data_IF_858515508986
#
_entry.id   IF_858515508986
#
_cell.length_a   1.000
_cell.length_b   1.000
_cell.length_c   1.000
_cell.angle_alpha   90.00
_cell.angle_beta   90.00
_cell.angle_gamma   90.00
#
_symmetry.space_group_name_H-M   'P 1'
#
loop_
_entity.id
_entity.type
_entity.pdbx_description
1 polymer ?
#
# COMPACT_ATOMS: atom_id res chain seq x y z
N UNK A 1 -15.31 15.09 3.00
CA UNK A 1 -15.19 15.37 4.88
C UNK A 1 -14.44 16.17 4.79
N UNK A 2 -15.16 16.95 5.59
CA UNK A 2 -14.42 18.12 6.53
C UNK A 2 -13.48 18.15 6.84
N UNK A 3 -12.47 19.28 6.70
CA UNK A 3 -10.87 19.76 7.63
C UNK A 3 -11.73 19.79 9.07
N UNK A 4 -12.72 19.49 9.68
CA UNK A 4 -12.96 19.52 11.13
C UNK A 4 -13.45 18.35 11.19
N UNK A 5 -13.79 17.25 10.35
CA UNK A 5 -14.10 16.01 10.79
C UNK A 5 -12.63 14.93 10.31
N UNK A 6 -11.51 15.40 11.19
CA UNK A 6 -10.31 14.77 10.56
C UNK A 6 -10.51 13.06 11.23
N UNK A 7 -11.48 12.36 11.39
CA UNK A 7 -11.59 11.04 11.86
C UNK A 7 -10.48 10.73 12.91
N UNK A 8 -10.84 9.61 13.53
CA UNK A 8 -9.62 9.16 14.41
C UNK A 8 -9.07 7.59 13.96
N UNK A 9 -8.15 7.15 14.27
CA UNK A 9 -7.37 5.69 13.82
C UNK A 9 -7.10 5.27 15.16
N UNK A 10 -7.80 4.22 14.99
CA UNK A 10 -7.01 3.58 16.73
C UNK A 10 -5.99 2.90 16.47
N UNK A 11 -4.81 2.75 17.71
CA UNK A 11 -3.61 2.22 17.72
C UNK A 11 -4.23 1.02 18.68
N UNK A 12 -3.76 -0.01 18.97
CA UNK A 12 -3.82 -1.11 19.59
C UNK A 12 -2.87 -1.42 19.74
N UNK A 13 -2.83 -2.02 21.43
CA UNK A 13 -1.69 -2.34 22.34
C UNK A 13 -2.01 -3.44 22.81
N UNK A 14 -1.87 -4.94 22.37
CA UNK A 14 -1.76 -6.16 23.02
C UNK A 14 -1.08 -6.51 24.40
N UNK A 15 -1.14 -6.80 25.35
CA UNK A 15 -0.10 -6.72 26.71
C UNK A 15 -0.47 -8.62 26.83
N UNK A 16 0.48 -9.26 27.35
CA UNK A 16 0.45 -10.66 27.75
C UNK A 16 0.73 -10.24 29.02
N UNK A 17 -0.54 -10.25 29.97
CA UNK A 17 0.47 -10.69 31.76
C UNK A 17 -0.69 -10.50 32.36
N UNK A 18 -0.75 -11.73 33.64
CA UNK A 18 -1.79 -11.27 34.58
C UNK A 18 -2.24 -9.93 34.75
N UNK A 19 -3.90 -9.82 34.57
CA UNK A 19 -4.51 -8.66 34.84
C UNK A 19 -4.61 -8.27 35.88
N UNK A 20 -5.05 -9.41 36.81
CA UNK A 20 -5.20 -8.97 38.40
C UNK A 20 -4.00 -8.47 38.77
N UNK A 21 -2.56 -8.80 37.88
CA UNK A 21 -1.63 -8.08 38.95
C UNK A 21 -1.52 -6.65 38.91
N UNK A 22 -1.57 -5.94 40.27
CA UNK A 22 -1.37 -4.80 40.29
C UNK A 22 -0.29 -4.05 39.26
N UNK A 23 0.79 -4.51 39.29
CA UNK A 23 2.14 -4.52 38.36
C UNK A 23 1.68 -4.02 36.97
N UNK A 24 1.17 -5.33 36.29
CA UNK A 24 0.23 -5.06 34.67
C UNK A 24 0.00 -4.04 34.51
N UNK A 25 -1.08 -3.69 35.35
CA UNK A 25 -2.03 -2.73 35.44
C UNK A 25 -1.18 -1.20 35.84
N UNK A 26 -0.78 -1.05 35.90
CA UNK A 26 0.35 0.16 36.33
C UNK A 26 1.05 0.29 35.11
N UNK A 27 1.62 -0.93 34.48
CA UNK A 27 2.28 -1.32 33.57
C UNK A 27 1.41 -0.74 32.53
N UNK A 28 0.01 -1.05 31.61
CA UNK A 28 -0.35 -0.77 31.16
C UNK A 28 -0.77 0.69 30.91
N UNK A 29 -0.74 1.81 32.34
CA UNK A 29 -1.55 2.73 32.33
C UNK A 29 0.10 4.19 32.52
N UNK A 30 0.91 3.25 32.53
CA UNK A 30 2.64 3.96 32.14
C UNK A 30 2.82 3.70 30.58
N UNK A 31 2.41 2.72 30.20
CA UNK A 31 2.59 2.80 28.55
C UNK A 31 1.26 3.36 28.20
N UNK A 32 0.25 4.22 28.40
CA UNK A 32 -0.49 4.74 28.24
C UNK A 32 -0.39 6.45 28.29
N UNK A 33 0.14 6.71 29.47
CA UNK A 33 0.95 8.12 29.61
C UNK A 33 1.76 8.24 28.49
N UNK A 34 2.77 7.03 28.49
CA UNK A 34 3.95 7.23 27.46
C UNK A 34 3.20 7.91 25.89
N UNK A 35 2.38 7.05 25.34
CA UNK A 35 1.38 6.95 24.02
C UNK A 35 0.67 8.64 24.06
N UNK A 36 0.21 9.26 25.10
CA UNK A 36 -0.53 10.31 25.26
C UNK A 36 0.06 11.38 24.92
N UNK A 37 2.13 11.51 25.66
CA UNK A 37 2.76 12.34 25.70
C UNK A 37 2.75 12.50 23.78
N UNK A 38 2.29 12.28 23.11
CA UNK A 38 2.48 12.50 21.33
C UNK A 38 1.31 13.09 21.37
N UNK A 39 1.44 14.10 20.54
CA UNK A 39 0.14 15.40 20.05
C UNK A 39 -0.60 14.64 19.62
N UNK A 40 -0.20 13.90 18.81
CA UNK A 40 -0.76 13.12 17.51
C UNK A 40 -2.58 11.73 18.37
N UNK A 41 -1.93 11.50 19.55
CA UNK A 41 -2.40 10.47 20.46
C UNK A 41 -3.59 11.52 21.07
N UNK A 42 -4.93 11.36 21.23
CA UNK A 42 -5.86 12.34 21.51
C UNK A 42 -6.01 12.06 23.22
N UNK A 43 -6.31 10.45 23.36
CA UNK A 43 -6.77 9.86 24.48
C UNK A 43 -6.45 8.22 24.05
N UNK A 44 -6.10 7.89 25.48
CA UNK A 44 -6.13 6.38 25.49
C UNK A 44 -7.27 5.69 26.55
N UNK A 45 -7.55 4.14 26.40
CA UNK A 45 -8.90 3.60 27.39
C UNK A 45 -8.26 1.72 27.29
N UNK A 46 -7.39 1.72 28.73
CA UNK A 46 -7.62 0.67 28.91
C UNK A 46 -8.43 -0.41 30.36
N UNK A 47 -8.37 -1.88 30.48
CA UNK A 47 -9.13 -2.43 31.66
C UNK A 47 -8.42 -2.03 32.99
N UNK A 48 -6.94 -1.37 32.92
CA UNK A 48 -6.84 -0.39 34.41
C UNK A 48 -7.45 1.20 34.73
N UNK A 49 -7.70 1.81 33.28
CA UNK A 49 -8.84 2.77 33.58
C UNK A 49 -9.94 2.47 34.37
N UNK A 50 -10.54 1.10 33.67
CA UNK A 50 -12.02 1.01 34.71
C UNK A 50 -11.47 0.26 36.06
N UNK A 51 -10.49 -0.01 36.11
CA UNK A 51 -10.12 -0.61 37.77
C UNK A 51 -9.76 0.61 38.46
N UNK A 52 -9.50 1.91 38.11
CA UNK A 52 -9.00 2.96 38.43
C UNK A 52 -10.28 3.60 39.16
N UNK A 53 -11.58 3.36 38.00
CA UNK A 53 -13.11 4.12 38.31
C UNK A 53 -13.05 3.08 39.34
N UNK A 54 -13.49 2.08 39.31
CA UNK A 54 -13.93 1.09 40.34
C UNK A 54 -13.40 1.61 41.77
N UNK A 55 -12.24 1.39 42.05
CA UNK A 55 -11.56 1.34 42.90
C UNK A 55 -11.71 3.18 43.45
N UNK A 56 -12.15 4.07 42.73
CA UNK A 56 -12.83 5.61 43.03
C UNK A 56 -14.37 4.92 43.64
N UNK A 57 -15.13 4.55 42.92
CA UNK A 57 -16.54 4.25 42.89
C UNK A 57 -16.40 3.67 44.55
N UNK A 58 -16.01 3.02 44.66
CA UNK A 58 -15.90 2.28 46.06
C UNK A 58 -15.28 2.60 47.37
N UNK A 59 -14.23 3.68 47.28
CA UNK A 59 -13.60 4.42 48.07
C UNK A 59 -14.60 5.90 47.91
N UNK A 60 -16.28 5.73 48.23
CA UNK A 60 -17.35 6.61 48.03
C UNK A 60 -16.65 8.07 46.97
N UNK A 61 -16.44 7.56 45.78
CA UNK A 61 -16.78 8.44 44.81
C UNK A 61 -15.44 9.41 44.70
N UNK A 62 -14.14 9.20 45.92
CA UNK A 62 -13.13 10.11 46.08
C UNK A 62 -11.79 10.25 44.70
N UNK A 63 -11.89 11.45 44.64
CA UNK A 63 -10.64 11.36 43.35
C UNK A 63 -9.51 11.38 43.64
N UNK A 64 -9.16 11.09 44.70
CA UNK A 64 -7.59 10.43 45.21
C UNK A 64 -6.96 9.18 45.36
N UNK A 65 -8.36 8.44 44.86
CA UNK A 65 -8.55 6.83 44.88
C UNK A 65 -8.28 6.63 43.25
N UNK A 66 -8.45 7.24 42.40
CA UNK A 66 -8.54 7.06 40.90
C UNK A 66 -7.09 6.72 40.62
N UNK A 67 -6.96 5.50 40.98
CA UNK A 67 -5.60 4.81 41.19
C UNK A 67 -5.75 3.04 40.77
N UNK A 68 -4.49 2.70 40.49
CA UNK A 68 -4.65 0.92 40.45
C UNK A 68 -3.81 0.72 41.92
N UNK A 69 -5.00 -0.36 42.66
CA UNK A 69 -4.50 -0.52 44.18
C UNK A 69 -3.19 -1.58 44.26
N UNK A 70 -2.03 -0.54 44.80
CA UNK A 70 -0.89 -1.96 45.05
C UNK A 70 -1.38 -3.40 45.35
N UNK A 71 -2.45 -3.56 45.91
CA UNK A 71 -2.36 -5.02 46.66
C UNK A 71 -3.10 -5.49 45.65
N UNK A 72 -2.89 -6.90 45.20
CA UNK A 72 -3.65 -7.78 44.21
C UNK A 72 -4.63 -8.22 44.90
N UNK A 73 -5.04 -8.30 45.80
CA UNK A 73 -5.85 -8.93 47.15
C UNK A 73 -7.44 -7.84 46.63
N UNK A 74 -7.00 -6.88 46.93
CA UNK A 74 -7.93 -5.37 46.39
C UNK A 74 -8.17 -5.11 45.23
N UNK A 75 -7.73 -5.36 44.25
CA UNK A 75 -8.03 -5.76 42.50
C UNK A 75 -8.49 -6.69 42.21
N UNK A 76 -8.73 -7.93 42.77
CA UNK A 76 -9.42 -9.10 43.00
C UNK A 76 -10.81 -8.72 43.44
N UNK A 77 -10.96 -7.92 44.76
CA UNK A 77 -12.33 -7.57 45.10
C UNK A 77 -12.99 -7.06 44.16
N UNK A 78 -11.96 -5.71 43.54
CA UNK A 78 -13.21 -4.73 42.66
C UNK A 78 -13.66 -5.94 41.46
N UNK A 79 -12.76 -6.53 41.15
CA UNK A 79 -13.39 -7.47 39.70
C UNK A 79 -14.54 -8.60 40.50
N UNK A 80 -14.33 -9.22 41.21
CA UNK A 80 -15.24 -10.05 42.86
C UNK A 80 -17.52 -8.94 42.88
N UNK A 81 -16.97 -7.69 43.11
CA UNK A 81 -17.73 -6.69 43.08
C UNK A 81 -18.87 -6.29 41.96
N UNK A 82 -18.05 -6.40 41.02
CA UNK A 82 -18.04 -5.79 39.47
C UNK A 82 -19.00 -7.47 39.13
N UNK A 83 -18.52 -8.02 39.40
CA UNK A 83 -19.06 -9.41 38.97
C UNK A 83 -20.68 -9.70 39.52
N UNK A 84 -20.84 -9.36 40.83
CA UNK A 84 -21.91 -9.34 41.35
C UNK A 84 -22.79 -8.34 40.90
N UNK A 85 -22.53 -7.30 40.09
CA UNK A 85 -23.13 -6.53 40.02
C UNK A 85 -23.34 -5.99 38.54
N UNK A 86 -22.68 -6.43 37.77
CA UNK A 86 -22.57 -5.99 36.32
C UNK A 86 -22.50 -7.22 35.82
N UNK A 87 -22.48 -6.82 34.26
CA UNK A 87 -22.50 -8.77 33.70
C UNK A 87 -20.43 -8.38 33.13
N UNK A 88 -20.61 -9.84 33.50
CA UNK A 88 -18.93 -9.83 33.19
C UNK A 88 -18.56 -9.80 31.61
N UNK A 89 -19.25 -9.92 30.17
CA UNK A 89 -19.21 -9.65 29.13
C UNK A 89 -18.54 -8.14 28.94
N UNK A 90 -19.16 -7.09 29.83
CA UNK A 90 -18.57 -5.76 29.88
C UNK A 90 -17.31 -5.32 29.48
N UNK A 91 -16.26 -6.18 30.11
CA UNK A 91 -14.85 -6.32 29.65
C UNK A 91 -14.19 -7.09 28.62
N UNK A 92 -15.04 -7.88 27.55
CA UNK A 92 -14.93 -8.67 27.16
C UNK A 92 -13.98 -7.70 25.66
N UNK A 93 -14.60 -6.53 25.25
CA UNK A 93 -13.45 -6.09 24.86
C UNK A 93 -12.13 -5.12 25.28
N UNK A 94 -11.79 -5.53 26.13
CA UNK A 94 -10.57 -4.99 26.58
C UNK A 94 -9.71 -6.17 27.22
N UNK A 95 -10.08 -7.12 27.86
CA UNK A 95 -9.40 -8.54 27.83
C UNK A 95 -9.94 -9.77 27.89
N UNK A 96 -9.07 -10.73 27.73
CA UNK A 96 -9.65 -11.71 27.99
C UNK A 96 -10.41 -12.94 28.72
N UNK A 97 -10.71 -14.05 28.68
CA UNK A 97 -12.07 -14.55 29.59
C UNK A 97 -10.96 -14.90 30.66
N UNK A 98 -9.73 -15.72 30.49
CA UNK A 98 -8.61 -15.58 31.50
C UNK A 98 -7.78 -14.52 32.12
N UNK A 99 -7.99 -13.28 31.79
CA UNK A 99 -7.01 -12.40 32.30
C UNK A 99 -5.81 -12.00 31.92
N UNK A 100 -5.39 -12.82 31.17
CA UNK A 100 -3.65 -12.73 30.58
C UNK A 100 -3.97 -12.25 29.80
N UNK A 101 -4.66 -11.78 29.00
CA UNK A 101 -4.66 -10.93 27.84
C UNK A 101 -5.17 -9.40 27.67
N UNK A 102 -4.28 -8.15 27.91
CA UNK A 102 -5.40 -7.13 27.96
C UNK A 102 -4.89 -5.97 27.36
N UNK A 103 -5.67 -5.25 26.56
CA UNK A 103 -6.02 -4.98 25.42
C UNK A 103 -5.67 -2.85 25.73
N UNK A 104 -4.90 -2.03 25.09
CA UNK A 104 -4.83 -0.55 25.23
C UNK A 104 -5.69 -0.43 24.19
N UNK A 105 -6.72 0.65 23.83
CA UNK A 105 -6.69 1.22 22.60
C UNK A 105 -6.85 3.10 23.01
N UNK A 106 -5.79 3.48 22.11
CA UNK A 106 -5.69 4.70 21.83
C UNK A 106 -6.11 5.36 20.33
N UNK A 107 -6.54 6.15 20.32
CA UNK A 107 -7.21 7.32 19.55
C UNK A 107 -6.52 8.31 18.67
N UNK A 108 -6.01 7.74 17.89
CA UNK A 108 -4.62 8.96 16.97
C UNK A 108 -5.55 10.01 15.97
N UNK A 109 -5.18 10.99 15.57
CA UNK A 109 -5.38 12.11 14.48
C UNK A 109 -4.92 10.83 13.20
N UNK A 110 -5.62 11.20 12.09
CA UNK A 110 -4.85 10.56 11.06
C UNK A 110 -3.73 11.22 10.56
N UNK A 111 -2.71 10.22 10.75
CA UNK A 111 -1.39 10.26 10.23
C UNK A 111 -1.14 9.73 8.71
N UNK A 112 -0.04 10.02 8.20
CA UNK A 112 0.56 9.18 7.18
C UNK A 112 1.24 8.20 7.08
N UNK A 113 1.36 7.28 6.14
CA UNK A 113 2.00 6.23 6.85
C UNK A 113 3.62 6.17 6.89
N UNK A 114 4.47 7.16 6.76
CA UNK A 114 5.53 7.55 7.47
C UNK A 114 5.54 7.54 8.82
N UNK A 115 4.80 8.70 9.25
CA UNK A 115 4.62 9.01 10.46
C UNK A 115 3.80 7.89 11.56
N UNK A 116 3.18 6.98 11.00
CA UNK A 116 2.57 6.15 11.57
C UNK A 116 4.18 4.64 11.59
N UNK A 117 4.98 4.23 10.56
CA UNK A 117 6.32 3.98 10.85
C UNK A 117 7.27 4.55 11.84
N UNK A 118 6.75 5.51 11.85
CA UNK A 118 7.98 5.97 13.40
C UNK A 118 7.76 6.39 14.35
N UNK A 119 6.66 6.32 14.62
CA UNK A 119 5.55 6.36 15.83
C UNK A 119 5.50 4.93 16.18
N UNK A 120 5.66 3.81 15.76
CA UNK A 120 5.50 2.66 16.16
C UNK A 120 6.84 1.75 16.40
N UNK A 121 7.85 2.27 15.17
CA UNK A 121 9.04 2.03 15.92
C UNK A 121 9.46 2.20 17.33
N UNK A 122 9.32 4.16 17.52
CA UNK A 122 9.90 4.72 18.29
C UNK A 122 8.75 4.42 19.96
N UNK A 123 7.41 3.98 19.90
CA UNK A 123 6.85 2.87 21.06
C UNK A 123 7.46 1.81 20.96
N UNK A 124 7.35 0.64 20.35
CA UNK A 124 8.04 -0.37 20.17
C UNK A 124 9.25 -0.67 21.07
N UNK A 125 10.79 0.40 20.73
CA UNK A 125 11.42 0.64 21.56
C UNK A 125 11.49 1.16 22.70
N UNK A 126 10.48 2.52 23.36
CA UNK A 126 10.30 2.14 24.12
C UNK A 126 9.87 1.37 25.31
N UNK A 127 8.87 0.76 24.77
CA UNK A 127 8.68 -0.54 25.34
C UNK A 127 9.58 -1.53 26.10
N UNK A 128 10.64 -2.04 24.75
CA UNK A 128 11.92 -2.51 24.92
C UNK A 128 12.58 -1.99 26.00
N UNK A 129 12.40 -0.55 26.15
CA UNK A 129 13.53 0.02 27.15
C UNK A 129 12.86 0.32 28.57
N UNK A 130 11.68 0.04 28.58
CA UNK A 130 10.93 0.91 30.27
C UNK A 130 10.30 -0.97 30.94
N UNK A 131 9.60 -1.76 29.86
CA UNK A 131 8.78 -2.13 30.09
C UNK A 131 9.61 -3.66 30.36
N UNK A 132 8.67 -4.28 31.59
CA UNK A 132 9.34 -5.66 32.23
C UNK A 132 9.35 -6.86 30.80
N UNK A 133 10.81 -7.10 30.90
CA UNK A 133 10.89 -7.97 30.20
C UNK A 133 9.84 -9.35 29.44
N UNK A 134 9.10 -9.70 30.98
CA UNK A 134 8.52 -10.72 30.72
C UNK A 134 6.79 -10.34 30.64
N UNK A 135 6.35 -9.40 29.81
CA UNK A 135 4.91 -8.85 29.44
C UNK A 135 5.45 -9.10 27.87
N UNK A 136 4.91 -9.72 27.67
CA UNK A 136 4.73 -9.46 25.49
C UNK A 136 4.05 -8.63 25.32
N UNK A 137 4.46 -7.25 24.58
CA UNK A 137 3.59 -6.03 24.21
C UNK A 137 3.70 -6.27 23.05
N UNK A 138 2.34 -6.50 21.79
CA UNK A 138 2.08 -6.20 20.85
C UNK A 138 1.65 -4.85 20.30
N UNK A 139 2.42 -4.29 19.04
CA UNK A 139 1.36 -3.20 18.66
C UNK A 139 0.37 -3.39 17.62
N UNK A 140 -0.77 -3.18 17.61
CA UNK A 140 -1.68 -3.65 16.57
C UNK A 140 -2.66 -2.69 16.14
N UNK A 141 -4.15 -2.73 15.76
CA UNK A 141 -4.77 -1.79 15.42
C UNK A 141 -4.60 -1.73 13.71
N UNK A 142 -5.97 -0.83 13.68
CA UNK A 142 -5.89 -0.09 11.97
C UNK A 142 -5.05 0.78 11.68
N UNK A 143 -4.13 1.24 12.04
CA UNK A 143 -2.94 2.17 11.54
C UNK A 143 -1.90 0.92 11.62
N UNK A 144 -1.78 0.05 12.32
CA UNK A 144 -0.79 -0.68 11.85
C UNK A 144 -1.13 -1.63 10.68
N UNK A 145 -2.56 -2.09 10.53
CA UNK A 145 -2.96 -2.67 9.61
C UNK A 145 -2.60 -2.11 8.04
N UNK A 146 -3.03 -0.70 8.16
CA UNK A 146 -3.01 -0.32 7.10
C UNK A 146 -1.66 0.07 6.39
N UNK A 147 -0.85 0.73 7.44
CA UNK A 147 0.87 0.22 7.25
C UNK A 147 1.09 -0.74 6.28
N UNK A 148 0.71 -2.05 6.60
CA UNK A 148 1.05 -3.15 6.57
C UNK A 148 0.63 -3.24 4.72
N UNK A 149 -0.47 -3.48 4.90
CA UNK A 149 -1.41 -3.28 3.67
C UNK A 149 -0.13 -1.98 2.46
N UNK A 150 -0.37 -1.28 2.97
CA UNK A 150 0.52 -0.28 2.11
C UNK A 150 1.81 -0.69 1.46
N UNK A 151 2.36 -1.19 2.79
CA UNK A 151 3.98 -1.32 2.21
C UNK A 151 3.88 -3.19 1.25
N UNK A 152 3.06 -3.70 1.65
CA UNK A 152 2.44 -5.70 0.96
C UNK A 152 2.08 -4.45 -0.56
N UNK A 153 1.15 -4.04 -0.89
CA UNK A 153 0.64 -3.39 -2.11
C UNK A 153 2.16 -2.65 -2.48
N UNK A 154 2.83 -1.77 -2.37
CA UNK A 154 4.51 -1.21 -2.78
C UNK A 154 4.76 -2.17 -3.43
N UNK A 155 5.77 -3.07 -2.65
CA UNK A 155 6.06 -4.60 -2.70
C UNK A 155 5.74 -5.31 -4.19
N UNK A 156 4.18 -5.66 -4.10
CA UNK A 156 4.03 -6.80 -4.67
C UNK A 156 3.99 -5.43 -6.50
N UNK A 157 3.13 -4.64 -6.61
CA UNK A 157 3.48 -3.97 -7.59
C UNK A 157 4.55 -3.90 -8.12
N UNK A 158 5.74 -3.61 -7.40
CA UNK A 158 6.94 -3.24 -8.24
C UNK A 158 7.50 -4.76 -8.25
N UNK A 159 7.53 -5.81 -7.95
CA UNK A 159 7.82 -7.49 -8.17
C UNK A 159 6.87 -7.57 -9.35
N UNK A 160 5.47 -7.49 -8.97
CA UNK A 160 4.45 -7.92 -10.55
C UNK A 160 5.37 -7.27 -11.91
N UNK A 161 5.39 -5.60 -11.42
CA UNK A 161 6.18 -4.91 -12.80
C UNK A 161 7.37 -5.24 -13.37
N UNK A 162 8.43 -5.75 -12.59
CA UNK A 162 9.38 -6.32 -13.14
C UNK A 162 9.27 -7.83 -13.69
N UNK A 163 8.42 -8.38 -12.88
CA UNK A 163 8.12 -9.75 -13.36
C UNK A 163 7.61 -9.76 -14.80
N UNK A 164 6.62 -9.22 -14.83
CA UNK A 164 5.80 -8.80 -15.92
C UNK A 164 6.50 -8.26 -17.44
N UNK A 165 7.34 -7.18 -17.20
CA UNK A 165 8.37 -6.87 -17.82
C UNK A 165 9.43 -8.11 -18.37
N UNK A 166 9.83 -8.79 -17.74
CA UNK A 166 10.79 -9.62 -17.74
C UNK A 166 10.24 -11.18 -18.71
N UNK A 167 8.99 -11.18 -18.22
CA UNK A 167 8.68 -12.35 -18.91
C UNK A 167 8.03 -11.92 -20.48
N UNK A 168 7.29 -10.61 -20.30
CA UNK A 168 7.34 -9.95 -22.07
C UNK A 168 8.31 -10.32 -23.08
N UNK A 169 9.40 -9.45 -22.23
CA UNK A 169 10.65 -9.51 -22.82
C UNK A 169 11.46 -11.10 -23.11
N UNK A 170 11.07 -11.91 -22.63
CA UNK A 170 11.52 -13.22 -22.55
C UNK A 170 10.40 -13.77 -23.62
N UNK A 171 9.09 -13.59 -23.50
CA UNK A 171 7.81 -14.18 -24.89
C UNK A 171 8.18 -13.27 -26.37
N UNK A 172 8.60 -12.25 -26.08
CA UNK A 172 8.67 -11.40 -27.34
C UNK A 172 9.97 -12.15 -27.96
N UNK A 173 11.02 -12.20 -27.15
CA UNK A 173 12.21 -12.28 -27.42
C UNK A 173 12.12 -14.22 -28.12
N UNK A 174 11.11 -15.04 -27.88
CA UNK A 174 11.36 -16.18 -28.11
C UNK A 174 10.63 -15.96 -29.04
N UNK A 175 9.18 -15.56 -29.75
CA UNK A 175 8.46 -14.91 -30.59
C UNK A 175 9.22 -14.97 -32.03
N UNK A 176 9.92 -13.55 -31.75
CA UNK A 176 10.64 -13.03 -32.84
C UNK A 176 12.18 -13.61 -33.23
N UNK A 177 12.33 -14.71 -32.55
CA UNK A 177 13.42 -15.96 -32.23
C UNK A 177 14.96 -15.19 -32.15
N UNK A 178 14.75 -13.56 -31.39
CA UNK A 178 15.80 -12.67 -30.79
C UNK A 178 16.25 -11.81 -30.03
N UNK A 179 16.49 -11.98 -28.66
CA UNK A 179 17.01 -11.42 -27.59
C UNK A 179 16.85 -10.13 -27.66
N UNK A 180 17.20 -9.40 -28.47
CA UNK A 180 17.46 -7.69 -29.14
C UNK A 180 15.58 -7.11 -29.28
N UNK A 181 15.04 -7.78 -29.88
CA UNK A 181 13.64 -7.97 -30.07
C UNK A 181 12.66 -7.73 -28.79
N UNK A 182 12.86 -8.78 -27.84
CA UNK A 182 12.53 -9.03 -26.57
C UNK A 182 12.68 -7.30 -25.60
N UNK A 183 14.10 -6.80 -25.74
CA UNK A 183 14.10 -5.91 -25.09
C UNK A 183 13.72 -4.35 -25.72
N UNK A 184 13.84 -5.00 -26.99
CA UNK A 184 12.91 -3.31 -28.24
C UNK A 184 11.26 -3.15 -27.63
N UNK A 185 10.83 -4.32 -27.58
CA UNK A 185 9.41 -4.68 -26.61
C UNK A 185 9.11 -4.05 -25.48
N UNK A 186 10.43 -4.39 -24.37
CA UNK A 186 10.13 -3.50 -22.92
C UNK A 186 10.37 -2.33 -23.07
N UNK A 187 11.12 -1.48 -23.59
CA UNK A 187 11.96 0.01 -23.15
C UNK A 187 10.69 1.15 -23.75
N UNK A 188 9.36 0.93 -24.52
CA UNK A 188 8.65 1.51 -24.28
C UNK A 188 7.76 0.93 -23.02
N UNK A 189 7.34 0.23 -23.27
CA UNK A 189 6.65 -0.08 -21.58
C UNK A 189 6.73 0.46 -20.65
N UNK A 190 8.25 0.50 -20.64
CA UNK A 190 9.12 1.04 -18.91
C UNK A 190 9.06 2.19 -19.48
N UNK A 191 8.81 2.78 -20.11
CA UNK A 191 8.76 4.30 -20.29
C UNK A 191 7.86 5.11 -19.64
N UNK A 192 6.59 4.27 -20.69
CA UNK A 192 5.35 4.74 -20.00
C UNK A 192 4.52 4.79 -18.38
N UNK A 193 5.03 3.29 -18.19
CA UNK A 193 5.40 2.88 -16.98
C UNK A 193 5.68 4.20 -15.70
N UNK A 194 6.91 4.45 -16.23
CA UNK A 194 8.21 5.57 -15.23
C UNK A 194 6.42 7.07 -15.53
N UNK A 195 6.10 7.33 -16.42
CA UNK A 195 5.88 8.31 -16.78
C UNK A 195 4.34 8.09 -16.16
N UNK A 196 3.40 7.16 -16.09
CA UNK A 196 2.57 7.12 -15.10
C UNK A 196 2.62 7.37 -13.83
N UNK A 197 3.27 6.84 -13.27
CA UNK A 197 4.29 6.84 -11.60
C UNK A 197 4.34 8.53 -11.74
N UNK A 198 5.67 8.96 -12.53
CA UNK A 198 5.47 10.58 -12.19
C UNK A 198 4.31 11.42 -12.15
N UNK A 199 3.78 10.72 -13.65
CA UNK A 199 1.95 11.49 -13.31
C UNK A 199 1.08 11.41 -11.99
N UNK A 200 1.15 10.48 -11.45
CA UNK A 200 1.11 10.16 -10.16
C UNK A 200 1.42 11.37 -9.26
N UNK A 201 2.43 11.01 -9.03
CA UNK A 201 3.20 12.04 -8.08
C UNK A 201 3.58 13.49 -8.42
N UNK A 202 3.17 13.85 -9.26
CA UNK A 202 2.99 15.07 -10.36
C UNK A 202 1.56 15.65 -9.54
N UNK A 203 0.23 14.96 -9.70
CA UNK A 203 -1.22 15.25 -9.53
C UNK A 203 -1.22 14.77 -7.83
N UNK A 204 -0.37 14.18 -7.42
CA UNK A 204 -0.65 14.16 -5.90
C UNK A 204 -1.75 12.71 -5.78
N UNK A 205 -1.47 11.73 -7.17
CA UNK A 205 -2.61 10.60 -6.71
C UNK A 205 -1.68 9.56 -5.67
N UNK A 206 -2.31 8.92 -4.95
CA UNK A 206 -1.58 8.19 -4.17
C UNK A 206 -1.75 6.88 -4.35
N UNK A 207 -0.78 6.02 -4.41
CA UNK A 207 -0.65 4.87 -4.65
C UNK A 207 -1.50 3.91 -3.68
N UNK A 208 -2.75 3.40 -4.10
CA UNK A 208 -3.35 2.75 -3.16
C UNK A 208 -3.27 0.95 -4.19
N UNK A 209 -4.10 -0.46 -3.43
CA UNK A 209 -4.31 -1.30 -4.22
C UNK A 209 -5.22 -1.45 -5.43
N UNK A 210 -5.54 -0.58 -5.69
CA UNK A 210 -6.71 -0.35 -6.96
C UNK A 210 -5.14 0.28 -7.71
N UNK A 211 -5.13 1.20 -7.72
CA UNK A 211 -4.08 2.27 -8.39
C UNK A 211 -2.35 0.51 -8.99
N UNK A 212 -2.26 0.54 -8.27
CA UNK A 212 -0.96 -1.16 -8.07
C UNK A 212 -1.45 -2.21 -9.11
N UNK A 213 -3.06 -2.56 -8.97
CA UNK A 213 -3.22 -3.60 -10.02
C UNK A 213 -3.48 -2.63 -10.85
N UNK A 214 -3.85 -1.49 -11.49
CA UNK A 214 -3.69 -1.05 -12.57
C UNK A 214 -2.16 -0.93 -13.13
N UNK A 215 -1.19 -0.96 -12.45
CA UNK A 215 0.22 -0.87 -13.25
C UNK A 215 0.08 -2.21 -14.43
N UNK A 216 -0.05 -3.10 -14.12
CA UNK A 216 0.15 -4.73 -14.34
C UNK A 216 -0.69 -4.72 -15.70
N UNK A 217 -1.87 -4.25 -15.50
CA UNK A 217 -3.16 -4.19 -16.72
C UNK A 217 -2.46 -3.18 -17.61
N UNK A 218 -1.96 -2.24 -17.36
CA UNK A 218 -1.45 -1.03 -18.18
C UNK A 218 -0.45 -1.53 -19.25
N UNK A 219 0.57 -2.38 -18.23
CA UNK A 219 1.58 -3.24 -19.17
C UNK A 219 1.22 -4.16 -20.28
N UNK A 220 0.09 -4.53 -19.54
CA UNK A 220 -0.32 -5.94 -20.67
C UNK A 220 -1.32 -5.46 -21.85
N UNK A 221 -2.13 -4.41 -21.58
CA UNK A 221 -2.92 -3.74 -22.70
C UNK A 221 -1.79 -2.89 -23.44
N UNK A 222 -0.40 -2.27 -22.66
CA UNK A 222 -0.09 -1.55 -23.57
C UNK A 222 1.30 -2.60 -24.70
N UNK A 223 1.49 -3.68 -24.46
CA UNK A 223 2.42 -4.37 -24.83
C UNK A 223 2.20 -4.33 -26.51
N UNK A 224 0.69 -4.54 -26.72
CA UNK A 224 0.19 -4.81 -28.17
C UNK A 224 1.04 -4.26 -29.38
N UNK A 225 1.00 -2.95 -28.58
CA UNK A 225 1.58 -1.80 -29.61
C UNK A 225 3.37 -1.68 -30.11
N UNK A 226 3.79 -1.91 -29.03
CA UNK A 226 5.20 -2.46 -29.63
C UNK A 226 5.64 -4.23 -29.94
N UNK A 227 4.91 -4.71 -29.86
CA UNK A 227 4.73 -6.21 -30.79
C UNK A 227 4.16 -6.08 -32.45
N UNK A 228 3.41 -4.93 -32.42
CA UNK A 228 2.68 -4.75 -33.77
C UNK A 228 3.98 -4.04 -34.63
N UNK A 229 4.41 -2.69 -33.99
CA UNK A 229 5.53 -2.15 -34.20
C UNK A 229 6.72 -3.50 -35.00
N UNK A 230 7.22 -3.87 -33.75
CA UNK A 230 8.12 -4.66 -34.50
C UNK A 230 8.07 -5.71 -35.46
N UNK A 231 6.49 -6.65 -35.34
CA UNK A 231 6.24 -7.40 -36.05
C UNK A 231 6.59 -6.55 -37.61
N UNK A 232 5.76 -5.93 -37.98
CA UNK A 232 5.90 -4.85 -38.98
C UNK A 232 7.35 -4.55 -39.75
N UNK A 233 8.27 -3.67 -38.97
CA UNK A 233 9.53 -3.72 -38.98
C UNK A 233 10.07 -4.63 -40.13
N UNK A 234 9.50 -6.11 -39.17
CA UNK A 234 10.66 -7.48 -39.48
C UNK A 234 9.98 -7.61 -40.64
N UNK A 235 8.42 -7.56 -41.02
CA UNK A 235 8.17 -7.97 -42.24
C UNK A 235 8.49 -6.73 -43.14
N UNK A 236 8.51 -5.89 -43.18
CA UNK A 236 8.86 -4.75 -44.29
C UNK A 236 10.46 -4.84 -44.80
N UNK A 237 11.31 -5.10 -43.45
CA UNK A 237 13.21 -5.04 -43.33
C UNK A 237 13.43 -6.17 -44.36
N UNK A 238 12.22 -7.14 -44.75
CA UNK A 238 12.60 -7.96 -45.97
C UNK A 238 12.43 -7.54 -47.68
N UNK A 239 11.46 -6.44 -47.56
CA UNK A 239 10.92 -6.06 -49.07
C UNK A 239 11.34 -4.79 -49.19
N UNK A 240 11.86 -3.85 -48.35
CA UNK A 240 12.21 -2.52 -48.34
C UNK A 240 13.49 -1.97 -47.81
N UNK A 241 14.05 -1.03 -48.66
CA UNK A 241 15.41 -1.17 -48.57
C UNK A 241 15.35 -0.38 -47.32
N UNK A 242 16.87 -0.74 -46.95
CA UNK A 242 17.11 0.28 -44.91
C UNK A 242 17.23 1.92 -44.75
N UNK A 243 17.07 2.43 -46.07
CA UNK A 243 16.70 3.68 -45.97
C UNK A 243 15.31 4.15 -46.14
N UNK A 244 14.57 3.65 -46.26
CA UNK A 244 12.90 4.13 -46.24
C UNK A 244 12.38 3.14 -44.96
N UNK A 245 12.87 1.92 -44.42
CA UNK A 245 12.46 1.31 -43.64
C UNK A 245 11.86 1.33 -42.91
N UNK A 246 11.91 2.27 -41.79
CA UNK A 246 11.78 3.15 -40.39
C UNK A 246 10.47 3.97 -40.94
N UNK A 247 10.79 4.74 -42.12
CA UNK A 247 9.38 5.77 -42.50
C UNK A 247 8.10 4.64 -42.75
N UNK A 248 8.15 3.92 -43.65
CA UNK A 248 7.58 2.88 -43.64
C UNK A 248 6.56 2.13 -42.71
N UNK A 249 7.38 1.82 -42.00
CA UNK A 249 6.48 1.30 -40.48
C UNK A 249 6.20 2.05 -40.56
N UNK A 250 6.69 3.23 -39.64
CA UNK A 250 5.44 4.16 -39.32
C UNK A 250 4.22 4.60 -39.85
N UNK A 251 4.27 4.56 -41.23
CA UNK A 251 3.40 4.87 -42.10
C UNK A 251 2.07 3.88 -42.07
N UNK A 252 2.68 2.88 -41.93
CA UNK A 252 2.09 1.33 -42.09
C UNK A 252 1.21 1.17 -40.57
N UNK A 253 2.05 1.33 -39.03
CA UNK A 253 1.38 1.11 -37.76
C UNK A 253 1.32 2.12 -37.66
N UNK A 254 1.50 3.28 -37.74
CA UNK A 254 1.03 4.67 -37.17
C UNK A 254 -0.41 4.61 -36.58
N UNK A 255 -0.99 4.41 -37.89
CA UNK A 255 -2.76 4.73 -37.90
C UNK A 255 -3.16 3.57 -36.83
N UNK A 256 -2.84 2.20 -37.20
CA UNK A 256 -3.65 1.22 -36.65
C UNK A 256 -3.14 1.40 -34.97
N UNK A 257 -1.66 2.14 -34.69
CA UNK A 257 -1.38 1.90 -33.41
C UNK A 257 -2.41 3.46 -32.48
N UNK A 258 -2.69 4.55 -32.70
CA UNK A 258 -3.55 5.19 -32.68
C UNK A 258 -5.02 5.11 -32.59
N UNK A 259 -5.56 4.29 -33.65
CA UNK A 259 -6.89 3.41 -33.62
C UNK A 259 -7.32 2.70 -32.04
N UNK A 260 -6.10 1.60 -32.15
CA UNK A 260 -6.29 1.02 -31.10
C UNK A 260 -6.12 1.80 -29.17
N UNK A 261 -5.21 3.00 -29.15
CA UNK A 261 -5.30 3.56 -28.23
C UNK A 261 -6.37 4.60 -28.07
N UNK A 262 -7.03 4.81 -29.34
CA UNK A 262 -8.28 5.56 -29.08
C UNK A 262 -9.11 4.62 -29.00
N UNK A 263 -9.38 3.27 -29.21
CA UNK A 263 -10.54 2.08 -28.43
C UNK A 263 -10.32 2.20 -27.16
N UNK A 264 -9.07 2.42 -26.64
CA UNK A 264 -8.89 1.75 -24.89
C UNK A 264 -9.07 3.44 -24.90
N UNK A 265 -9.22 4.29 -25.28
CA UNK A 265 -9.87 5.39 -24.35
C UNK A 265 -11.24 5.28 -23.68
N UNK A 266 -12.09 4.29 -24.06
CA UNK A 266 -13.36 3.97 -24.08
C UNK A 266 -13.23 3.62 -22.02
N UNK A 267 -11.80 3.38 -21.30
CA UNK A 267 -11.50 3.45 -20.12
C UNK A 267 -12.01 4.49 -19.53
N UNK A 268 -11.63 6.00 -20.14
CA UNK A 268 -11.97 7.39 -19.96
C UNK A 268 -13.78 7.40 -18.92
N UNK A 269 -14.85 6.70 -20.03
CA UNK A 269 -16.02 6.17 -19.12
C UNK A 269 -15.53 6.73 -17.26
N UNK A 270 -15.07 5.50 -17.09
CA UNK A 270 -14.79 5.35 -15.66
C UNK A 270 -14.80 6.68 -15.10
N UNK A 271 -14.33 8.23 -15.38
CA UNK A 271 -13.90 9.25 -14.90
C UNK A 271 -15.63 9.69 -14.37
N UNK A 272 -16.51 9.34 -14.80
CA UNK A 272 -17.95 9.92 -14.46
C UNK A 272 -18.29 8.99 -13.52
N UNK A 273 -17.64 7.83 -12.82
CA UNK A 273 -17.76 7.28 -11.58
C UNK A 273 -18.04 8.62 -10.46
N UNK A 274 -19.19 8.01 -9.50
CA UNK A 274 -19.11 9.14 -8.10
C UNK A 274 -18.30 8.43 -7.32
N UNK A 275 -17.19 7.40 -7.36
CA UNK A 275 -16.29 6.50 -6.56
C UNK A 275 -14.76 7.01 -7.48
N UNK A 276 -14.45 7.43 -6.28
CA UNK A 276 -12.86 8.90 -6.77
C UNK A 276 -11.82 7.60 -6.99
N UNK A 277 -11.19 6.33 -6.64
CA UNK A 277 -11.03 5.32 -6.95
C UNK A 277 -10.85 5.09 -8.35
N UNK A 278 -11.90 4.49 -8.78
CA UNK A 278 -12.67 4.42 -10.09
C UNK A 278 -12.36 5.36 -11.04
N UNK A 279 -12.22 6.64 -10.85
CA UNK A 279 -12.22 7.88 -11.26
C UNK A 279 -10.28 7.91 -11.55
N UNK A 280 -9.46 7.59 -10.66
CA UNK A 280 -8.72 7.38 -11.29
C UNK A 280 -8.30 6.19 -11.91
N UNK A 281 -8.73 5.05 -12.00
CA UNK A 281 -8.35 4.11 -12.63
C UNK A 281 -8.78 4.25 -14.31
N UNK A 282 -9.66 5.50 -14.47
CA UNK A 282 -10.19 5.98 -15.67
C UNK A 282 -9.29 6.93 -16.60
N UNK A 283 -8.71 7.80 -15.68
CA UNK A 283 -7.38 8.62 -15.92
C UNK A 283 -6.55 7.65 -16.20
N UNK A 284 -6.11 7.25 -15.31
CA UNK A 284 -4.39 6.69 -15.67
C UNK A 284 -4.39 5.55 -16.69
N UNK A 285 -5.29 4.88 -17.17
CA UNK A 285 -5.62 3.95 -18.02
C UNK A 285 -5.71 4.85 -19.60
N UNK A 286 -6.12 5.65 -19.97
CA UNK A 286 -6.21 6.88 -20.74
C UNK A 286 -4.95 7.15 -20.91
N UNK A 287 -4.07 8.10 -19.79
CA UNK A 287 -2.95 8.22 -19.96
C UNK A 287 -1.24 7.66 -20.46
N UNK A 288 -2.31 6.44 -19.61
CA UNK A 288 -1.29 5.20 -20.00
C UNK A 288 -1.04 4.99 -21.82
N UNK A 289 -2.54 4.79 -22.20
CA UNK A 289 -2.37 4.17 -24.04
C UNK A 289 -2.09 5.22 -24.11
N UNK A 290 -2.24 6.49 -24.28
CA UNK A 290 -1.14 7.98 -24.53
C UNK A 290 0.17 7.70 -24.49
N UNK A 291 0.56 7.25 -23.38
CA UNK A 291 1.95 7.71 -23.20
C UNK A 291 2.87 5.88 -23.94
N UNK A 292 1.94 4.75 -23.84
CA UNK A 292 2.43 3.55 -24.29
C UNK A 292 2.81 4.18 -25.81
N UNK A 293 1.14 4.77 -26.76
CA UNK A 293 1.32 4.46 -27.94
C UNK A 293 2.52 5.67 -29.07
N UNK A 294 2.56 6.82 -27.47
CA UNK A 294 3.29 8.17 -28.48
C UNK A 294 5.04 7.01 -28.14
N UNK A 295 5.21 6.16 -26.78
CA UNK A 295 5.94 5.59 -26.37
C UNK A 295 6.62 4.79 -27.58
N UNK A 296 5.65 4.15 -28.23
CA UNK A 296 6.03 3.34 -29.08
C UNK A 296 6.15 3.94 -30.40
N UNK A 297 5.72 5.01 -30.85
CA UNK A 297 5.95 5.29 -32.09
C UNK A 297 7.09 6.36 -32.25
N UNK A 298 7.40 6.83 -30.80
CA UNK A 298 8.70 7.95 -30.86
C UNK A 298 10.09 6.80 -30.38
N UNK A 299 9.90 6.53 -29.15
CA UNK A 299 11.12 5.82 -28.38
C UNK A 299 11.35 4.73 -29.27
N UNK A 300 10.68 3.31 -29.75
CA UNK A 300 11.22 2.42 -30.40
C UNK A 300 11.48 2.56 -31.68
N UNK A 301 10.42 3.39 -32.13
CA UNK A 301 11.03 3.97 -33.60
C UNK A 301 12.38 4.43 -33.48
N UNK A 302 12.66 5.80 -32.82
CA UNK A 302 13.70 5.90 -32.88
C UNK A 302 15.13 4.87 -32.74
N UNK A 303 14.51 3.71 -31.49
CA UNK A 303 15.73 3.24 -30.82
C UNK A 303 15.89 2.27 -32.37
N UNK A 304 15.28 1.47 -33.16
CA UNK A 304 14.62 0.79 -34.24
C UNK A 304 15.73 1.46 -35.60
N UNK A 305 15.94 2.77 -36.02
CA UNK A 305 16.20 3.28 -36.85
C UNK A 305 17.87 3.11 -36.58
N UNK A 306 18.20 3.84 -35.03
CA UNK A 306 19.49 3.90 -34.80
C UNK A 306 20.34 2.12 -34.46
N UNK A 307 19.58 1.18 -34.30
CA UNK A 307 20.05 -0.50 -34.55
C UNK A 307 19.91 -1.13 -35.81
N UNK A 308 18.92 0.13 -36.95
CA UNK A 308 18.44 -0.70 -37.92
C UNK A 308 20.01 -1.55 -38.75
N UNK A 309 21.24 -1.68 -38.51
CA UNK A 309 22.63 -2.30 -39.20
C UNK A 309 22.69 -3.31 -38.19
N UNK A 310 22.42 -3.28 -37.15
CA UNK A 310 22.29 -4.71 -35.99
C UNK A 310 20.73 -5.81 -36.92
N UNK A 311 19.45 -4.95 -36.44
CA UNK A 311 18.24 -5.12 -37.07
C UNK A 311 18.76 -6.31 -37.91
N UNK A 312 19.06 -5.73 -39.14
CA UNK A 312 18.63 -5.89 -40.58
C UNK A 312 19.81 -7.11 -40.89
N UNK A 313 21.20 -7.00 -40.68
CA UNK A 313 22.18 -8.11 -41.15
C UNK A 313 22.20 -9.39 -40.48
N UNK A 314 21.22 -9.47 -39.66
CA UNK A 314 21.12 -11.36 -39.44
C UNK A 314 19.93 -12.02 -39.39
N UNK A 315 18.61 -11.38 -39.98
CA UNK A 315 17.52 -11.26 -40.71
C UNK A 315 18.00 -11.79 -42.12
N UNK A 316 18.87 -11.20 -42.13
CA UNK A 316 19.46 -11.87 -43.77
C UNK A 316 19.84 -13.27 -43.90
N UNK A 317 20.48 -13.74 -42.86
CA UNK A 317 21.28 -15.18 -42.08
C UNK A 317 20.39 -15.79 -41.77
N UNK A 318 19.42 -16.18 -41.85
CA UNK A 318 18.74 -17.15 -41.40
C UNK A 318 17.47 -17.49 -42.32
#
# INVERSE_FOLDING_TARGET
>A
MDNNMTGTVDIRVRIEGDIKDPKTLSSMRTLQDSMEKDPKVITSFSIANVVEQMHRTVMDDDPQYETVPVERDKVNNLFTMYSMSGDPDDFSSLVDYEYKVGLITAFSKVMTTQEIFDYVNKMTNQVKAVMDPALNIDFTGMIVILRDLVIMVVRSSALSIIFSLIIIGIIASIFFKRILWGILAVIPLSSAVIINFGFMGYFGIELSHITALLSSVIIGVGVDFAIHYISQYRRLSKTIGTNKLSRSVVDDVGYPIILDAGSNMGFGALLFSAFVPIQYIGGLMVFAMVSTSIGTLTVLAALAELLKSRLVKRDESV
#
